data_IF_773583744060
#
_entry.id   IF_773583744060
#
_cell.length_a   1.000
_cell.length_b   1.000
_cell.length_c   1.000
_cell.angle_alpha   90.00
_cell.angle_beta   90.00
_cell.angle_gamma   90.00
#
_symmetry.space_group_name_H-M   'P 1'
#
loop_
_entity.id
_entity.type
_entity.pdbx_description
1 polymer ?
#
# COMPACT_ATOMS: atom_id res chain seq x y z
N UNK A 1 -15.27 39.05 64.34
CA UNK A 1 -15.54 40.03 63.30
C UNK A 1 -14.64 40.47 62.44
N UNK A 2 -14.12 39.48 61.16
CA UNK A 2 -13.41 39.27 60.47
C UNK A 2 -13.29 40.24 59.23
N UNK A 3 -12.10 41.48 58.93
CA UNK A 3 -12.42 42.20 57.95
C UNK A 3 -11.83 41.63 56.42
N UNK A 4 -12.99 41.51 55.84
CA UNK A 4 -12.80 40.76 54.41
C UNK A 4 -11.64 42.09 53.70
N UNK A 5 -11.00 41.27 53.42
CA UNK A 5 -9.95 41.93 52.30
C UNK A 5 -10.16 42.49 51.13
N UNK A 6 -10.60 43.49 50.88
CA UNK A 6 -11.29 43.79 49.22
C UNK A 6 -10.02 43.54 48.55
N UNK A 7 -10.28 43.03 47.77
CA UNK A 7 -9.52 42.34 46.49
C UNK A 7 -9.05 44.09 45.35
N UNK A 8 -8.31 44.62 45.65
CA UNK A 8 -8.16 45.53 44.52
C UNK A 8 -8.15 44.83 42.90
N UNK A 9 -9.33 45.43 42.75
CA UNK A 9 -9.78 44.67 40.55
C UNK A 9 -8.12 45.42 40.16
N UNK A 10 -7.44 44.40 39.15
CA UNK A 10 -6.03 44.65 38.49
C UNK A 10 -6.78 45.83 37.37
N UNK A 11 -6.44 47.31 37.40
CA UNK A 11 -7.15 48.29 36.60
C UNK A 11 -5.40 48.33 36.07
N UNK A 12 -5.63 47.36 34.70
CA UNK A 12 -4.24 47.20 33.53
C UNK A 12 -4.92 46.57 32.21
N UNK A 13 -5.88 47.44 31.93
CA UNK A 13 -6.57 47.12 30.25
C UNK A 13 -7.10 48.50 29.55
N UNK A 14 -6.63 49.73 30.31
CA UNK A 14 -7.10 50.94 29.55
C UNK A 14 -5.87 51.26 29.03
N UNK A 15 -6.18 51.22 27.55
CA UNK A 15 -5.83 52.08 26.49
C UNK A 15 -5.00 51.03 25.24
N UNK A 16 -5.21 49.80 25.43
CA UNK A 16 -4.24 48.83 24.20
C UNK A 16 -4.87 48.61 23.20
N UNK A 17 -5.63 49.85 22.07
CA UNK A 17 -6.10 49.60 21.22
C UNK A 17 -5.33 49.08 20.36
N UNK A 18 -5.41 47.65 20.21
CA UNK A 18 -4.25 47.09 18.93
C UNK A 18 -3.78 45.49 19.99
N UNK A 19 -3.36 45.32 21.23
CA UNK A 19 -3.09 44.16 21.76
C UNK A 19 -3.34 42.95 21.94
N UNK A 20 -4.90 43.32 21.89
CA UNK A 20 -5.40 41.99 21.81
C UNK A 20 -6.03 41.32 20.27
N UNK A 21 -6.24 42.25 19.38
CA UNK A 21 -6.11 41.96 17.97
C UNK A 21 -4.68 40.93 17.48
N UNK A 22 -3.93 41.65 18.03
CA UNK A 22 -2.35 41.17 17.89
C UNK A 22 -2.64 39.26 18.15
N UNK A 23 -2.87 39.31 19.85
CA UNK A 23 -3.02 38.37 20.52
C UNK A 23 -3.80 36.97 20.17
N UNK A 24 -5.03 37.49 19.82
CA UNK A 24 -5.97 36.92 18.85
C UNK A 24 -5.72 35.93 17.10
N UNK A 25 -4.84 37.11 16.27
CA UNK A 25 -4.14 36.85 15.32
C UNK A 25 -3.00 35.99 15.24
N UNK A 26 -2.30 36.12 16.84
CA UNK A 26 -1.03 35.02 16.63
C UNK A 26 -1.63 33.73 17.28
N UNK A 27 -2.92 33.32 17.81
CA UNK A 27 -3.59 32.52 18.43
C UNK A 27 -4.12 31.50 17.33
N UNK A 28 -4.88 32.32 16.09
CA UNK A 28 -5.13 32.03 14.83
C UNK A 28 -4.25 31.35 14.27
N UNK A 29 -3.44 32.14 13.99
CA UNK A 29 -1.84 31.32 13.31
C UNK A 29 -1.05 30.35 14.07
N UNK A 30 -1.29 30.22 15.28
CA UNK A 30 -0.51 29.11 15.66
C UNK A 30 -1.33 27.73 15.69
N UNK A 31 -3.25 27.90 15.58
CA UNK A 31 -3.74 26.91 15.49
C UNK A 31 -3.53 26.34 14.34
N UNK A 32 -3.34 27.67 13.00
CA UNK A 32 -3.40 27.38 11.91
C UNK A 32 -2.60 26.47 11.77
N UNK A 33 -0.93 26.92 12.33
CA UNK A 33 0.39 26.33 12.11
C UNK A 33 0.34 24.71 12.55
N UNK A 34 -0.27 24.48 13.88
CA UNK A 34 -0.28 22.65 14.43
C UNK A 34 -1.25 21.92 13.55
N UNK A 35 -2.54 22.32 12.88
CA UNK A 35 -3.27 21.88 11.94
C UNK A 35 -2.28 21.69 10.94
N UNK A 36 -1.36 22.46 10.37
CA UNK A 36 -0.54 21.98 9.00
C UNK A 36 0.25 20.89 9.28
N UNK A 37 0.91 21.06 10.28
CA UNK A 37 1.89 20.10 10.99
C UNK A 37 1.48 18.87 11.20
N UNK A 38 0.28 18.64 12.07
CA UNK A 38 -0.32 17.28 11.85
C UNK A 38 -0.94 16.79 10.91
N UNK A 39 -1.66 17.24 9.72
CA UNK A 39 -1.22 16.82 8.63
C UNK A 39 -0.58 16.04 7.70
N UNK A 40 1.11 17.19 8.11
CA UNK A 40 2.21 16.56 7.10
C UNK A 40 2.60 15.24 7.96
N UNK A 41 2.68 15.43 9.37
CA UNK A 41 3.08 14.16 9.86
C UNK A 41 1.85 12.84 9.41
N UNK A 42 0.40 13.18 9.71
CA UNK A 42 -0.26 11.93 8.90
C UNK A 42 0.41 11.62 7.86
N UNK A 43 0.92 12.61 6.74
CA UNK A 43 1.33 12.20 4.82
C UNK A 43 2.62 11.20 5.09
N UNK A 44 3.41 11.75 6.12
CA UNK A 44 4.36 11.33 6.30
C UNK A 44 5.09 9.46 6.96
N UNK A 45 3.77 9.72 8.24
CA UNK A 45 3.39 8.35 8.60
C UNK A 45 2.92 7.44 7.26
N UNK A 46 2.01 7.61 6.21
CA UNK A 46 1.39 7.14 5.03
C UNK A 46 2.55 6.76 4.32
N UNK A 47 3.31 7.50 4.31
CA UNK A 47 4.71 6.65 3.40
C UNK A 47 5.07 6.63 3.24
N UNK A 48 5.69 6.49 4.77
CA UNK A 48 6.63 5.09 5.92
C UNK A 48 5.93 3.66 5.81
N UNK A 49 4.71 3.58 5.56
CA UNK A 49 4.22 2.39 5.95
C UNK A 49 3.71 1.42 4.36
N UNK A 50 3.46 3.10 3.66
CA UNK A 50 3.12 2.31 1.92
C UNK A 50 4.74 1.89 1.20
N UNK A 51 5.71 2.24 1.99
CA UNK A 51 6.98 1.71 1.60
C UNK A 51 7.58 0.40 2.20
N UNK A 52 7.03 0.01 3.56
CA UNK A 52 7.39 -0.96 4.29
C UNK A 52 6.70 -2.12 4.10
N UNK A 53 5.07 -1.82 3.40
CA UNK A 53 4.06 -2.69 2.87
C UNK A 53 4.56 -3.18 1.46
N UNK A 54 5.50 -2.47 0.47
CA UNK A 54 5.87 -2.34 -1.01
C UNK A 54 7.30 -3.28 -0.40
N UNK A 55 7.69 -3.25 0.25
CA UNK A 55 9.17 -4.00 0.39
C UNK A 55 8.27 -5.34 0.60
N UNK A 56 7.51 -5.70 2.04
CA UNK A 56 6.91 -6.79 2.19
C UNK A 56 6.19 -7.40 1.16
N UNK A 57 5.47 -6.69 0.14
CA UNK A 57 5.36 -7.41 -1.08
C UNK A 57 5.90 -7.72 -2.15
N UNK A 58 7.17 -6.86 -1.97
CA UNK A 58 8.48 -7.34 -3.23
C UNK A 58 8.98 -8.90 -2.84
N UNK A 59 8.95 -8.73 -1.78
CA UNK A 59 9.41 -10.31 -1.38
C UNK A 59 8.48 -11.00 -1.21
N UNK A 60 7.53 -11.15 -1.00
CA UNK A 60 6.34 -12.18 -1.58
C UNK A 60 6.60 -12.58 -3.07
N UNK A 61 6.05 -11.72 -4.27
CA UNK A 61 6.58 -11.74 -5.33
C UNK A 61 8.11 -11.97 -5.75
N UNK A 62 8.90 -11.90 -4.85
CA UNK A 62 10.53 -12.43 -5.33
C UNK A 62 10.06 -14.51 -5.00
N UNK A 63 9.51 -14.22 -3.80
CA UNK A 63 9.55 -15.51 -3.31
C UNK A 63 8.77 -16.69 -4.38
N UNK A 64 7.38 -16.11 -4.84
CA UNK A 64 6.70 -16.61 -5.98
C UNK A 64 7.59 -16.78 -7.27
N UNK A 65 8.32 -16.10 -7.78
CA UNK A 65 9.35 -15.85 -8.97
C UNK A 65 10.06 -17.09 -8.64
N UNK A 66 10.48 -17.55 -7.34
CA UNK A 66 11.49 -18.62 -7.28
C UNK A 66 10.48 -20.10 -7.23
N UNK A 67 9.33 -20.36 -7.59
CA UNK A 67 9.05 -21.57 -8.10
C UNK A 67 8.79 -21.90 -9.18
N UNK A 68 10.17 -22.57 -9.59
CA UNK A 68 10.49 -22.96 -10.97
C UNK A 68 9.85 -24.26 -11.68
N UNK A 69 9.00 -24.60 -12.80
CA UNK A 69 8.59 -25.71 -12.85
C UNK A 69 10.02 -26.81 -13.57
N UNK A 70 11.04 -27.48 -12.54
CA UNK A 70 11.53 -28.45 -12.59
C UNK A 70 12.00 -28.88 -13.96
N UNK A 71 10.34 -29.62 -14.20
CA UNK A 71 10.45 -30.32 -15.52
C UNK A 71 10.89 -29.91 -16.79
N UNK A 72 10.27 -28.25 -16.88
CA UNK A 72 10.48 -27.57 -17.79
C UNK A 72 11.65 -26.47 -17.96
N UNK A 73 12.45 -26.48 -16.69
CA UNK A 73 13.60 -26.40 -16.47
C UNK A 73 14.51 -27.29 -17.18
N UNK A 74 14.34 -28.41 -16.87
CA UNK A 74 15.37 -29.50 -17.26
C UNK A 74 15.71 -30.00 -19.36
N UNK A 75 14.34 -29.28 -20.31
CA UNK A 75 14.14 -28.94 -21.51
C UNK A 75 14.49 -27.77 -21.77
N UNK A 76 15.35 -27.08 -20.79
CA UNK A 76 15.71 -25.08 -21.27
C UNK A 76 14.86 -23.92 -21.09
N UNK A 77 13.65 -24.76 -21.10
CA UNK A 77 12.60 -23.75 -20.66
C UNK A 77 12.56 -23.09 -19.56
N UNK A 78 12.82 -21.44 -19.10
CA UNK A 78 12.19 -20.73 -18.06
C UNK A 78 10.74 -20.41 -17.81
N UNK A 79 9.99 -21.13 -16.92
CA UNK A 79 8.92 -21.32 -16.45
C UNK A 79 8.47 -21.71 -15.37
N UNK A 80 7.53 -20.71 -14.87
CA UNK A 80 6.87 -20.87 -13.43
C UNK A 80 6.41 -22.46 -12.98
N UNK A 81 6.59 -22.59 -12.09
CA UNK A 81 5.69 -23.62 -11.61
C UNK A 81 4.18 -23.10 -11.22
N UNK A 82 3.19 -23.44 -12.01
CA UNK A 82 1.44 -22.87 -11.83
C UNK A 82 0.94 -24.43 -11.56
N UNK A 83 1.15 -25.14 -11.52
CA UNK A 83 0.39 -26.86 -11.30
C UNK A 83 0.78 -27.33 -9.84
N UNK A 84 1.83 -27.47 -9.48
CA UNK A 84 2.00 -28.31 -8.24
C UNK A 84 1.62 -27.74 -6.91
N UNK A 85 0.29 -28.33 -6.44
CA UNK A 85 0.23 -27.55 -4.77
C UNK A 85 0.88 -27.38 -3.64
N UNK A 86 1.26 -26.13 -3.20
CA UNK A 86 1.96 -26.51 -2.09
C UNK A 86 3.19 -25.30 -2.51
N UNK A 87 4.15 -25.92 -3.95
CA UNK A 87 5.03 -25.10 -4.27
C UNK A 87 4.81 -24.36 -5.48
N UNK A 88 3.60 -23.90 -6.44
CA UNK A 88 2.98 -23.50 -7.35
C UNK A 88 3.33 -21.84 -6.67
N UNK A 89 3.55 -21.05 -7.67
CA UNK A 89 4.21 -19.78 -7.64
C UNK A 89 3.18 -18.91 -6.86
N UNK A 90 1.42 -18.92 -6.84
CA UNK A 90 0.75 -18.52 -6.01
C UNK A 90 1.20 -19.02 -4.25
N UNK A 91 0.92 -20.44 -4.31
CA UNK A 91 0.88 -20.86 -3.09
C UNK A 91 1.97 -19.96 -2.20
N UNK A 92 3.65 -19.95 -3.12
CA UNK A 92 4.78 -19.16 -2.15
C UNK A 92 4.30 -17.32 -2.33
N UNK A 93 3.21 -17.26 -3.18
CA UNK A 93 3.82 -15.60 -2.99
C UNK A 93 2.46 -15.34 -1.53
N UNK A 94 1.27 -16.29 -1.45
CA UNK A 94 0.15 -16.22 -0.58
C UNK A 94 1.24 -16.32 0.94
N UNK A 95 1.51 -17.81 1.10
CA UNK A 95 2.90 -17.87 2.35
C UNK A 95 3.63 -16.68 2.45
N UNK A 96 4.13 -16.42 2.04
CA UNK A 96 5.00 -15.30 2.27
C UNK A 96 4.69 -13.53 2.39
N UNK A 97 3.30 -13.57 1.43
CA UNK A 97 2.51 -12.35 1.88
C UNK A 97 2.05 -12.11 2.97
N UNK A 98 1.49 -13.09 3.47
CA UNK A 98 0.58 -13.45 4.92
C UNK A 98 2.06 -13.54 5.97
N UNK A 99 3.20 -13.84 5.69
CA UNK A 99 4.40 -14.16 7.09
C UNK A 99 4.98 -12.54 6.89
N UNK A 100 5.32 -11.84 5.80
CA UNK A 100 6.03 -10.82 5.25
C UNK A 100 5.07 -9.60 5.84
N UNK A 101 3.52 -9.84 6.25
CA UNK A 101 2.63 -8.31 6.59
C UNK A 101 2.12 -8.75 7.85
N UNK A 102 2.36 -10.27 8.43
CA UNK A 102 1.53 -10.52 9.72
C UNK A 102 -0.02 -11.03 9.10
N UNK A 103 -0.35 -11.20 8.22
CA UNK A 103 -1.82 -11.87 7.55
C UNK A 103 -2.93 -13.03 8.08
N UNK A 104 -3.44 -13.09 8.72
CA UNK A 104 -4.25 -14.42 8.71
C UNK A 104 -4.56 -15.31 7.45
N UNK A 105 -5.17 -16.43 7.17
CA UNK A 105 -5.66 -17.08 6.15
C UNK A 105 -6.65 -16.11 5.39
N UNK A 106 -7.17 -15.38 5.78
CA UNK A 106 -8.09 -14.58 4.75
C UNK A 106 -7.76 -13.01 4.80
N UNK A 107 -6.30 -13.26 4.82
CA UNK A 107 -5.28 -11.77 4.54
C UNK A 107 -5.65 -10.67 5.10
N UNK A 108 -6.25 -11.08 6.23
CA UNK A 108 -6.25 -9.98 7.47
C UNK A 108 -5.57 -9.53 8.53
N UNK A 109 -4.66 -8.51 9.02
CA UNK A 109 -4.09 -8.00 9.59
C UNK A 109 -4.24 -9.01 10.50
N UNK A 110 -3.13 -9.26 11.93
CA UNK A 110 -3.59 -10.08 13.13
C UNK A 110 -2.96 -8.89 13.75
N UNK A 111 -2.78 -9.21 15.31
CA UNK A 111 -2.07 -8.00 16.51
C UNK A 111 -0.52 -8.06 16.14
N UNK A 112 0.43 -8.58 15.79
CA UNK A 112 1.55 -8.78 15.56
C UNK A 112 1.95 -7.81 13.89
N UNK A 113 0.79 -7.67 12.79
CA UNK A 113 1.21 -7.24 11.88
C UNK A 113 1.80 -5.64 11.75
N UNK A 114 2.48 -6.08 10.60
CA UNK A 114 3.00 -4.53 9.77
C UNK A 114 2.01 -3.45 9.92
N UNK A 115 0.90 -3.98 9.27
CA UNK A 115 -0.35 -3.23 9.06
C UNK A 115 -1.43 -3.09 10.17
N UNK A 116 -2.23 -2.23 10.76
CA UNK A 116 -3.24 -1.90 11.68
C UNK A 116 -4.24 -3.31 11.30
N UNK A 117 -4.50 -3.58 12.94
CA UNK A 117 -5.45 -4.43 13.14
C UNK A 117 -6.29 -4.82 12.70
N UNK A 118 -6.93 -5.99 11.84
CA UNK A 118 -8.39 -5.84 11.47
C UNK A 118 -8.15 -5.28 9.87
N UNK A 119 -6.77 -4.69 9.19
CA UNK A 119 -7.20 -4.11 8.23
C UNK A 119 -6.63 -5.17 7.10
N UNK A 120 -7.86 -5.59 6.13
CA UNK A 120 -8.43 -6.72 4.68
C UNK A 120 -6.70 -6.21 3.52
N UNK A 121 -6.14 -7.13 3.29
CA UNK A 121 -4.99 -6.60 2.34
C UNK A 121 -5.93 -7.47 0.96
N UNK A 122 -6.39 -7.09 0.16
CA UNK A 122 -6.79 -7.25 -1.24
C UNK A 122 -6.41 -7.69 -2.00
N UNK A 123 -5.83 -8.87 -2.50
CA UNK A 123 -4.77 -9.17 -4.04
C UNK A 123 -5.63 -8.99 -5.22
N UNK A 124 -6.13 -7.89 -5.83
CA UNK A 124 -6.35 -7.50 -7.17
C UNK A 124 -5.96 -8.64 -8.48
N UNK A 125 -4.40 -8.33 -8.58
CA UNK A 125 -3.92 -8.94 -9.01
C UNK A 125 -2.69 -9.47 -9.06
N UNK A 126 -2.61 -10.84 -9.54
CA UNK A 126 -1.60 -11.73 -9.55
C UNK A 126 -1.43 -12.75 -10.81
N UNK A 127 -0.03 -12.39 -11.68
CA UNK A 127 0.04 -12.42 -13.37
C UNK A 127 1.29 -13.12 -13.46
N UNK A 128 1.56 -13.85 -13.81
CA UNK A 128 2.87 -14.89 -14.30
C UNK A 128 2.67 -14.54 -16.06
N UNK A 129 4.03 -13.67 -16.56
CA UNK A 129 4.48 -13.00 -17.56
C UNK A 129 4.98 -14.39 -18.46
N UNK A 130 4.79 -14.84 -19.18
CA UNK A 130 5.48 -15.73 -19.90
C UNK A 130 6.00 -15.24 -21.09
N UNK A 131 7.87 -15.01 -20.72
CA UNK A 131 8.24 -14.27 -21.71
C UNK A 131 8.31 -15.39 -22.91
N UNK A 132 8.46 -16.27 -23.54
CA UNK A 132 8.50 -16.93 -24.36
C UNK A 132 7.53 -16.99 -25.20
N UNK A 133 6.30 -17.07 -24.60
CA UNK A 133 4.88 -17.10 -25.48
C UNK A 133 4.12 -15.78 -25.34
N UNK A 134 4.48 -15.21 -24.84
CA UNK A 134 3.72 -13.58 -24.74
C UNK A 134 2.60 -13.58 -24.11
N UNK A 135 2.19 -14.45 -22.85
CA UNK A 135 0.82 -14.52 -22.50
C UNK A 135 0.80 -14.40 -21.31
N UNK A 136 -0.26 -13.44 -20.92
CA UNK A 136 -0.45 -13.14 -18.93
C UNK A 136 -1.18 -13.97 -18.71
N UNK A 137 -0.35 -15.11 -17.48
CA UNK A 137 -1.37 -16.50 -17.28
C UNK A 137 -1.52 -15.46 -16.04
N UNK A 138 -2.61 -15.32 -15.91
CA UNK A 138 -3.79 -15.16 -14.31
C UNK A 138 -3.58 -16.27 -13.63
N UNK A 139 -2.81 -15.45 -12.21
CA UNK A 139 -2.43 -17.03 -11.17
C UNK A 139 -3.87 -16.52 -10.04
N UNK A 140 -4.58 -15.81 -10.27
CA UNK A 140 -5.50 -15.51 -9.76
C UNK A 140 -6.83 -16.36 -9.44
N UNK A 141 -7.77 -15.81 -9.26
CA UNK A 141 -8.97 -16.55 -9.07
C UNK A 141 -10.12 -16.02 -9.92
N UNK A 142 -9.86 -14.60 -9.66
CA UNK A 142 -10.88 -13.73 -10.26
C UNK A 142 -10.06 -13.06 -11.93
N UNK A 143 -10.88 -12.83 -12.85
CA UNK A 143 -10.53 -12.21 -13.98
C UNK A 143 -9.18 -11.16 -13.91
N UNK A 144 -8.61 -11.43 -14.82
CA UNK A 144 -7.98 -10.45 -14.96
C UNK A 144 -8.08 -9.06 -15.51
N UNK A 145 -7.91 -7.56 -15.06
CA UNK A 145 -8.13 -6.38 -15.88
C UNK A 145 -6.71 -6.16 -16.84
N UNK A 146 -5.62 -6.76 -16.72
CA UNK A 146 -4.27 -6.59 -17.44
C UNK A 146 -4.20 -6.98 -19.00
N UNK A 147 -3.63 -6.22 -19.66
CA UNK A 147 -2.93 -6.34 -20.32
C UNK A 147 -1.62 -6.44 -20.86
N UNK A 148 -1.00 -7.26 -21.85
CA UNK A 148 0.62 -7.02 -22.05
C UNK A 148 0.88 -6.25 -23.20
N UNK A 149 1.08 -5.78 -23.40
CA UNK A 149 1.78 -4.90 -24.28
C UNK A 149 3.16 -5.32 -24.80
N UNK A 150 3.46 -6.27 -25.76
CA UNK A 150 4.47 -6.98 -26.19
C UNK A 150 5.91 -5.91 -27.20
N UNK A 151 5.16 -4.86 -27.45
CA UNK A 151 5.86 -3.94 -28.20
C UNK A 151 7.26 -3.30 -27.52
N UNK A 152 6.52 -3.01 -26.66
CA UNK A 152 7.25 -1.94 -25.25
C UNK A 152 7.52 -2.61 -23.88
N UNK A 153 7.38 -4.09 -23.49
CA UNK A 153 7.54 -4.68 -22.83
C UNK A 153 6.67 -4.05 -21.09
N UNK A 154 5.37 -3.76 -21.60
CA UNK A 154 4.74 -3.51 -20.62
C UNK A 154 3.48 -3.81 -19.87
N UNK A 155 3.07 -4.40 -18.98
CA UNK A 155 1.89 -4.50 -18.58
C UNK A 155 0.83 -3.51 -17.81
N UNK A 156 -0.21 -3.13 -18.73
CA UNK A 156 -0.82 -2.47 -17.82
C UNK A 156 -2.25 -3.15 -17.06
N UNK A 157 -2.64 -2.14 -16.29
CA UNK A 157 -3.61 -2.71 -15.33
C UNK A 157 -4.70 -2.35 -14.86
N UNK A 158 -5.81 -2.03 -15.43
CA UNK A 158 -7.09 -1.38 -14.63
C UNK A 158 -8.00 -1.63 -13.37
N UNK A 159 -7.28 -1.52 -12.37
CA UNK A 159 -7.97 -2.06 -10.93
C UNK A 159 -8.85 -0.78 -10.83
N UNK A 160 -10.16 -1.12 -10.45
CA UNK A 160 -11.33 -0.62 -9.72
C UNK A 160 -11.29 -0.74 -8.08
N UNK A 161 -11.11 -0.25 -7.91
CA UNK A 161 -11.54 0.28 -5.84
C UNK A 161 -13.14 0.41 -5.80
N UNK A 162 -13.75 0.05 -4.92
CA UNK A 162 -14.64 0.07 -4.39
C UNK A 162 -15.98 0.18 -4.95
N UNK A 163 -16.00 -0.56 -6.19
CA UNK A 163 -16.74 -0.75 -7.50
C UNK A 163 -18.36 -1.00 -7.11
N UNK A 164 -19.04 0.11 -7.98
CA UNK A 164 -20.39 0.52 -7.57
C UNK A 164 -20.60 1.22 -6.56
N UNK A 165 -20.16 1.62 -6.11
CA UNK A 165 -20.26 2.38 -4.93
C UNK A 165 -20.03 4.38 -5.47
N UNK A 166 -20.45 4.97 -4.43
CA UNK A 166 -19.88 6.22 -4.70
C UNK A 166 -18.47 6.64 -4.18
N UNK A 167 -17.90 5.97 -3.46
CA UNK A 167 -16.43 6.23 -3.57
C UNK A 167 -15.74 5.18 -4.70
N UNK A 168 -15.91 5.23 -5.77
CA UNK A 168 -15.40 4.65 -6.83
C UNK A 168 -14.31 4.38 -7.30
N UNK A 169 -12.91 3.67 -7.51
CA UNK A 169 -12.21 4.72 -7.45
C UNK A 169 -11.20 3.66 -9.11
N UNK A 170 -11.12 4.63 -10.01
CA UNK A 170 -10.13 3.42 -10.84
C UNK A 170 -9.00 3.86 -11.33
N UNK A 171 -7.69 2.93 -10.99
CA UNK A 171 -6.36 3.20 -11.23
C UNK A 171 -5.72 2.68 -12.42
N UNK A 172 -5.38 2.88 -13.61
CA UNK A 172 -4.30 2.10 -14.20
C UNK A 172 -2.61 2.33 -13.54
N UNK A 173 -2.30 1.14 -13.66
CA UNK A 173 -0.98 0.65 -13.73
C UNK A 173 -0.17 -0.03 -14.69
N UNK A 174 0.66 1.23 -14.30
CA UNK A 174 1.65 0.55 -15.60
C UNK A 174 3.14 0.25 -15.15
N UNK A 175 3.45 -1.39 -15.50
CA UNK A 175 4.86 -1.83 -14.97
C UNK A 175 5.76 -2.37 -16.36
N UNK A 176 7.02 -1.94 -16.65
CA UNK A 176 8.11 -2.58 -17.18
C UNK A 176 7.90 -4.11 -16.89
N UNK A 177 8.49 -4.92 -18.07
CA UNK A 177 8.90 -6.25 -17.63
C UNK A 177 9.74 -6.59 -18.63
N UNK A 178 10.84 -6.80 -18.22
CA UNK A 178 11.86 -7.44 -18.87
C UNK A 178 12.27 -8.73 -18.50
N UNK A 179 11.91 -9.86 -19.39
CA UNK A 179 11.40 -11.48 -19.03
C UNK A 179 10.43 -11.89 -18.23
N UNK A 180 10.68 -13.11 -18.02
CA UNK A 180 9.91 -13.95 -17.17
C UNK A 180 9.67 -13.30 -15.86
N UNK A 181 8.46 -13.35 -15.32
CA UNK A 181 8.17 -12.07 -14.30
C UNK A 181 6.82 -12.35 -13.57
N UNK A 182 6.52 -12.05 -12.18
CA UNK A 182 5.63 -12.30 -11.50
C UNK A 182 5.06 -10.67 -11.30
N UNK A 183 3.76 -10.25 -11.34
CA UNK A 183 3.38 -9.10 -11.41
C UNK A 183 2.24 -9.43 -10.33
N UNK A 184 2.21 -8.48 -8.81
CA UNK A 184 1.13 -8.53 -8.27
C UNK A 184 0.52 -7.23 -7.57
N UNK A 185 -0.40 -7.21 -7.65
CA UNK A 185 -0.77 -5.49 -7.19
C UNK A 185 -2.15 -5.75 -6.03
N UNK A 186 -1.66 -5.50 -4.75
CA UNK A 186 -2.61 -5.01 -3.93
C UNK A 186 -3.63 -4.08 -3.45
N UNK A 187 -4.40 -3.86 -3.17
CA UNK A 187 -5.18 -2.60 -2.08
C UNK A 187 -4.98 -3.19 -0.70
N UNK A 188 -5.07 -2.36 0.10
CA UNK A 188 -4.95 -2.43 1.38
C UNK A 188 -5.76 -0.34 2.25
N UNK A 189 -6.12 -0.25 3.05
CA UNK A 189 -6.55 0.90 3.54
C UNK A 189 -5.50 1.47 4.82
N UNK A 190 -5.72 2.69 4.67
CA UNK A 190 -4.75 3.42 5.62
C UNK A 190 -5.96 4.29 6.20
N UNK A 191 -5.61 4.27 7.85
CA UNK A 191 -6.45 5.22 8.64
C UNK A 191 -5.37 6.29 8.92
N UNK A 192 -6.12 7.49 8.13
CA UNK A 192 -5.30 8.67 8.44
C UNK A 192 -5.87 9.12 9.71
N UNK A 193 -5.23 10.08 10.12
CA UNK A 193 -5.68 10.73 11.33
C UNK A 193 -6.95 11.90 11.41
N UNK A 194 -7.63 11.15 11.72
CA UNK A 194 -9.31 11.74 11.53
C UNK A 194 -9.69 11.25 10.18
N UNK A 195 -11.11 10.73 10.61
CA UNK A 195 -11.72 9.74 9.44
C UNK A 195 -11.68 10.71 7.90
N UNK A 196 -11.46 12.11 7.61
CA UNK A 196 -11.64 12.88 6.71
C UNK A 196 -10.63 12.04 5.21
N UNK A 197 -9.12 10.83 5.62
CA UNK A 197 -8.52 10.54 4.49
C UNK A 197 -8.42 8.85 4.63
N UNK A 198 -9.73 8.29 4.24
CA UNK A 198 -9.74 6.68 4.23
C UNK A 198 -9.37 6.50 2.85
N UNK A 199 -7.92 6.48 2.48
CA UNK A 199 -7.98 6.41 0.95
C UNK A 199 -7.28 4.83 0.43
N UNK A 200 -7.92 4.57 0.07
CA UNK A 200 -7.62 2.87 -0.64
C UNK A 200 -5.83 2.95 -0.75
N UNK A 201 -4.91 2.28 -0.68
CA UNK A 201 -3.74 1.92 -0.81
C UNK A 201 -3.49 1.25 -2.28
N UNK A 202 -2.93 1.45 -3.27
CA UNK A 202 -2.60 0.34 -4.52
C UNK A 202 -1.26 0.18 -4.90
N UNK A 203 -0.84 -0.66 -4.17
CA UNK A 203 1.18 -1.01 -4.21
C UNK A 203 0.70 -2.27 -5.31
N UNK A 204 1.58 -1.89 -6.60
CA UNK A 204 1.90 -3.14 -7.62
C UNK A 204 3.29 -3.31 -7.07
N UNK A 205 3.84 -4.66 -7.20
CA UNK A 205 5.05 -5.09 -7.11
C UNK A 205 5.30 -5.87 -8.40
N UNK A 206 6.68 -6.25 -9.23
CA UNK A 206 6.90 -6.66 -10.16
C UNK A 206 8.39 -7.32 -10.00
N UNK A 207 8.47 -8.63 -10.10
CA UNK A 207 9.74 -9.32 -9.91
C UNK A 207 10.01 -9.74 -11.41
N UNK A 208 11.24 -9.71 -11.78
CA UNK A 208 11.77 -10.42 -13.12
C UNK A 208 12.61 -11.63 -12.47
N UNK A 209 12.40 -12.95 -13.42
CA UNK A 209 13.05 -14.22 -13.23
C UNK A 209 14.33 -13.84 -14.17
N UNK A 210 15.33 -13.77 -13.13
CA UNK A 210 16.79 -13.64 -13.21
C UNK A 210 17.53 -14.69 -13.33
N UNK A 211 18.18 -15.83 -14.12
CA UNK A 211 19.35 -16.79 -13.76
C UNK A 211 20.46 -16.19 -14.23
N UNK A 212 21.15 -16.16 -13.64
CA UNK A 212 22.59 -16.51 -13.46
C UNK A 212 23.16 -18.01 -14.01
N UNK A 213 24.04 -18.40 -15.32
CA UNK A 213 24.39 -19.21 -15.59
C UNK A 213 25.50 -19.04 -14.69
N UNK A 214 25.58 -19.93 -13.68
CA UNK A 214 27.03 -20.32 -12.78
C UNK A 214 28.14 -21.26 -13.75
#
# INVERSE_FOLDING_TARGET
MEEVKNMTKPKILGNERGGIAVMVMSLIAMVFCITVFVVVLDYIMLYKDQNKIKNDLNRAVHAASLSIDELQLSKGFLRLDTTTPGTRAQDMFYRYLRSNMGLDDTNKAIESSVIPLNTTVNINELLYVDWESRVLVNMNSSPTSCTLDSSIYKVSCEVTLNGGTATQITRTINQTVIGPSVVAIISTFHEGVGSMNNEPLLIPAVQEVIFRKR
#
